data_IF_523479950182
#
_entry.id   IF_523479950182
#
_cell.length_a   1.000
_cell.length_b   1.000
_cell.length_c   1.000
_cell.angle_alpha   90.00
_cell.angle_beta   90.00
_cell.angle_gamma   90.00
#
_symmetry.space_group_name_H-M   'P 1'
#
loop_
_entity.id
_entity.type
_entity.pdbx_description
1 polymer ?
#
# COMPACT_ATOMS: atom_id res chain seq x y z
N UNK A 1 10.43 -6.64 -3.06
CA UNK A 1 9.22 -6.01 -3.74
C UNK A 1 10.05 -4.64 -4.64
N UNK A 2 10.64 -5.12 -6.12
CA UNK A 2 11.35 -3.56 -6.34
C UNK A 2 10.59 -2.22 -7.32
N UNK A 3 9.04 -3.03 -7.23
CA UNK A 3 8.20 -1.73 -7.42
C UNK A 3 7.46 -0.83 -6.16
N UNK A 4 7.18 -1.98 -5.58
CA UNK A 4 6.45 -1.73 -3.99
C UNK A 4 5.13 -1.43 -4.43
N UNK A 5 4.19 -2.14 -4.84
CA UNK A 5 2.87 -2.46 -5.73
C UNK A 5 2.51 -3.18 -4.45
N UNK A 6 0.97 -2.96 -4.71
CA UNK A 6 0.15 -3.48 -3.52
C UNK A 6 -0.58 -5.08 -4.29
N UNK A 7 -1.00 -5.45 -3.77
CA UNK A 7 -1.63 -7.10 -4.10
C UNK A 7 -2.46 -6.77 -5.58
N UNK A 8 -3.32 -6.07 -5.40
CA UNK A 8 -4.30 -5.46 -6.57
C UNK A 8 -3.30 -5.38 -7.91
N UNK A 9 -2.44 -4.39 -7.66
CA UNK A 9 -1.91 -4.01 -8.89
C UNK A 9 -1.41 -5.06 -9.20
N UNK A 10 -0.69 -5.96 -8.04
CA UNK A 10 0.90 -7.28 -8.68
C UNK A 10 -0.45 -7.92 -9.54
N UNK A 11 -1.46 -8.77 -9.13
CA UNK A 11 -2.62 -9.20 -9.68
C UNK A 11 -2.89 -8.37 -10.95
N UNK A 12 -3.39 -7.42 -11.18
CA UNK A 12 -3.77 -7.02 -12.35
C UNK A 12 -2.89 -6.98 -13.55
N UNK A 13 -1.45 -6.68 -13.15
CA UNK A 13 0.00 -6.64 -14.25
C UNK A 13 0.17 -8.46 -14.70
N UNK A 14 0.11 -9.30 -13.62
CA UNK A 14 0.82 -10.54 -13.94
C UNK A 14 -0.95 -11.39 -15.10
N UNK A 15 -2.11 -10.63 -14.48
CA UNK A 15 -3.18 -10.74 -15.91
C UNK A 15 -2.93 -10.36 -16.96
N UNK A 16 -2.54 -9.30 -17.15
CA UNK A 16 -2.31 -8.20 -17.90
C UNK A 16 -1.43 -9.29 -19.09
N UNK A 17 0.09 -10.18 -18.27
CA UNK A 17 0.53 -10.68 -19.02
C UNK A 17 -0.02 -11.68 -19.08
N UNK A 18 -1.28 -12.27 -19.15
CA UNK A 18 -1.48 -13.52 -19.04
C UNK A 18 -1.13 -15.02 -18.55
N UNK A 19 -0.80 -14.73 -17.25
CA UNK A 19 -0.77 -15.58 -16.26
C UNK A 19 -1.61 -15.90 -15.61
N UNK A 20 -2.04 -17.42 -15.95
CA UNK A 20 -2.61 -18.02 -15.18
C UNK A 20 -3.14 -17.73 -13.65
N UNK A 21 -4.63 -17.45 -13.22
CA UNK A 21 -5.06 -17.56 -11.62
C UNK A 21 -4.26 -18.03 -10.71
N UNK A 22 -4.42 -19.39 -11.15
CA UNK A 22 -3.44 -20.46 -9.94
C UNK A 22 -2.29 -19.48 -9.98
N UNK A 23 -1.65 -19.44 -11.02
CA UNK A 23 -0.37 -19.27 -10.52
C UNK A 23 -0.07 -17.50 -10.24
N UNK A 24 -0.92 -16.81 -10.33
CA UNK A 24 -1.20 -15.41 -9.64
C UNK A 24 -1.49 -16.03 -8.14
N UNK A 25 -1.92 -16.39 -7.64
CA UNK A 25 -2.46 -16.93 -6.12
C UNK A 25 -1.22 -17.62 -5.58
N UNK A 26 -0.58 -18.32 -6.18
CA UNK A 26 1.01 -18.82 -5.90
C UNK A 26 1.79 -17.75 -5.50
N UNK A 27 2.16 -17.14 -6.84
CA UNK A 27 3.24 -15.66 -6.28
C UNK A 27 2.26 -14.51 -5.62
N UNK A 28 1.32 -15.16 -4.79
CA UNK A 28 0.91 -13.74 -4.24
C UNK A 28 1.06 -14.53 -2.47
N UNK A 29 1.05 -15.54 -2.61
CA UNK A 29 1.60 -16.14 -1.62
C UNK A 29 2.68 -16.88 -0.75
N UNK A 30 3.56 -16.38 -1.90
CA UNK A 30 4.65 -16.50 -1.74
C UNK A 30 5.60 -14.97 -1.31
N UNK A 31 4.55 -14.00 -1.01
CA UNK A 31 5.17 -12.43 -0.81
C UNK A 31 4.90 -12.77 1.41
N UNK A 32 6.17 -12.31 1.64
CA UNK A 32 6.08 -12.30 2.69
C UNK A 32 5.28 -10.95 3.62
N UNK A 33 4.41 -11.69 4.88
CA UNK A 33 2.96 -10.65 4.90
C UNK A 33 4.02 -9.30 5.88
N UNK A 34 5.06 -9.70 6.47
CA UNK A 34 5.93 -8.64 7.42
C UNK A 34 6.24 -7.97 6.32
N UNK A 35 7.46 -8.08 5.81
CA UNK A 35 7.44 -7.29 4.40
C UNK A 35 6.91 -6.40 3.86
N UNK A 36 5.72 -7.17 3.61
CA UNK A 36 4.85 -6.53 2.86
C UNK A 36 3.82 -5.23 3.60
N UNK A 37 3.79 -5.39 4.51
CA UNK A 37 3.22 -4.45 5.55
C UNK A 37 4.25 -3.30 5.80
N UNK A 38 5.63 -3.50 6.09
CA UNK A 38 7.03 -2.87 6.41
C UNK A 38 6.44 -1.98 5.16
N UNK A 39 6.61 -2.22 3.92
CA UNK A 39 6.42 -1.66 3.07
C UNK A 39 5.62 -0.57 2.76
N UNK A 40 4.53 -1.31 2.99
CA UNK A 40 3.49 -0.36 3.33
C UNK A 40 3.23 0.41 4.31
N UNK A 41 4.10 0.33 5.76
CA UNK A 41 4.35 1.26 6.49
C UNK A 41 4.94 2.32 5.76
N UNK A 42 5.81 2.30 5.33
CA UNK A 42 7.26 3.38 5.12
C UNK A 42 6.71 4.17 3.98
N UNK A 43 5.80 3.71 3.13
CA UNK A 43 5.31 4.46 1.73
C UNK A 43 4.17 5.33 2.33
N UNK A 44 3.26 4.71 3.74
CA UNK A 44 2.56 5.50 4.18
C UNK A 44 3.10 6.89 4.92
N UNK A 45 4.14 6.58 5.88
CA UNK A 45 4.73 7.62 6.42
C UNK A 45 5.38 8.54 5.34
N UNK A 46 6.52 7.68 4.81
CA UNK A 46 7.13 8.86 3.92
C UNK A 46 6.17 10.02 3.28
N UNK A 47 4.70 9.26 2.80
CA UNK A 47 3.83 10.21 2.03
C UNK A 47 3.14 11.51 2.71
N UNK A 48 3.36 10.77 3.94
CA UNK A 48 2.24 11.39 5.46
C UNK A 48 3.14 12.48 5.94
N UNK A 49 4.14 12.32 5.69
CA UNK A 49 5.76 13.12 6.49
C UNK A 49 6.07 14.23 5.48
N UNK A 50 6.00 13.68 3.90
CA UNK A 50 6.13 14.56 2.66
C UNK A 50 5.15 15.98 2.95
N UNK A 51 3.95 15.56 3.44
CA UNK A 51 2.64 16.65 3.42
C UNK A 51 2.52 17.34 4.83
N UNK A 52 3.38 17.47 5.41
CA UNK A 52 3.47 18.28 6.60
C UNK A 52 3.22 20.05 6.75
N UNK A 53 2.88 20.41 5.31
CA UNK A 53 2.72 21.86 5.28
C UNK A 53 0.94 21.51 5.28
N UNK A 54 0.30 20.47 4.89
CA UNK A 54 -1.01 20.34 5.11
C UNK A 54 -1.90 20.07 5.98
N UNK A 55 -3.07 20.70 6.34
CA UNK A 55 -3.78 20.28 7.45
C UNK A 55 -4.15 18.58 7.61
N UNK A 56 -4.35 17.39 8.47
CA UNK A 56 -4.58 16.64 8.75
C UNK A 56 -5.38 15.65 8.12
N UNK A 57 -6.71 16.45 7.62
CA UNK A 57 -7.47 15.70 6.72
C UNK A 57 -6.56 15.67 5.12
N UNK A 58 -6.60 16.71 4.77
CA UNK A 58 -5.89 16.44 3.15
C UNK A 58 -4.60 15.58 3.24
N UNK A 59 -4.07 15.84 4.33
CA UNK A 59 -2.88 14.63 4.57
C UNK A 59 -2.84 13.06 4.07
N UNK A 60 -4.20 12.76 5.42
CA UNK A 60 -4.56 11.63 5.25
C UNK A 60 -5.31 11.38 3.91
N UNK A 61 -6.40 12.15 3.34
CA UNK A 61 -6.93 11.90 1.95
C UNK A 61 -5.92 11.96 1.03
N UNK A 62 -4.91 12.51 0.66
CA UNK A 62 -3.75 12.49 -0.44
C UNK A 62 -2.97 11.18 -0.18
N UNK A 63 -2.61 10.65 1.18
CA UNK A 63 -2.04 9.62 1.19
C UNK A 63 -2.44 8.30 1.05
N UNK A 64 -3.88 8.04 1.28
CA UNK A 64 -4.80 7.23 1.19
C UNK A 64 -5.22 6.93 -0.57
N UNK A 65 -5.27 7.63 -1.17
CA UNK A 65 -5.34 8.05 -2.68
C UNK A 65 -4.06 7.67 -3.35
N UNK A 66 -2.61 8.44 -2.80
CA UNK A 66 -1.73 7.39 -3.23
C UNK A 66 -1.25 6.03 -3.12
N UNK A 67 -1.56 5.67 -1.94
CA UNK A 67 -1.83 4.20 -1.98
C UNK A 67 -2.75 3.06 -2.88
N UNK A 68 -4.06 3.50 -2.44
CA UNK A 68 -4.83 2.71 -3.31
C UNK A 68 -4.85 3.08 -5.29
N UNK A 69 -4.36 4.27 -4.93
CA UNK A 69 -3.70 3.97 -6.88
C UNK A 69 -2.54 3.00 -7.04
N UNK A 70 -1.75 2.83 -5.97
CA UNK A 70 -0.94 1.96 -6.14
C UNK A 70 -1.03 0.42 -6.13
N UNK A 71 -2.93 -0.35 -6.19
CA UNK A 71 -3.02 -1.09 -5.46
C UNK A 71 -3.20 -1.84 -4.42
N UNK A 72 -2.55 -1.26 -3.46
CA UNK A 72 -3.21 -1.60 -1.86
C UNK A 72 -4.18 -1.24 -1.64
N UNK A 73 -4.77 -3.02 -0.73
CA UNK A 73 -6.12 -3.08 -0.26
C UNK A 73 -6.46 -2.16 1.13
N UNK A 74 -7.61 -1.29 0.29
CA UNK A 74 -8.41 -0.08 1.14
C UNK A 74 -8.47 -0.26 2.18
N UNK A 75 -8.34 -1.71 3.69
CA UNK A 75 -8.55 -1.73 4.78
C UNK A 75 -6.81 -2.02 5.36
N UNK A 76 -5.95 -2.30 4.67
CA UNK A 76 -4.57 -2.43 5.37
C UNK A 76 -4.62 -0.40 5.14
N UNK A 77 -4.58 -0.17 4.07
CA UNK A 77 -4.35 1.45 3.55
C UNK A 77 -4.76 2.30 4.92
N UNK A 78 -6.21 2.44 5.21
CA UNK A 78 -6.75 2.88 6.43
C UNK A 78 -5.91 2.48 7.50
N UNK A 79 -5.52 0.97 8.28
CA UNK A 79 -4.77 0.60 9.19
C UNK A 79 -3.62 1.46 9.48
N UNK A 80 -3.00 1.31 8.43
CA UNK A 80 -1.74 2.21 8.35
C UNK A 80 -1.53 3.73 8.76
N UNK A 81 -2.38 4.40 7.92
CA UNK A 81 -2.78 5.90 7.62
C UNK A 81 -3.60 6.27 9.45
N UNK A 82 -4.09 5.30 10.18
CA UNK A 82 -4.57 5.29 11.61
C UNK A 82 -3.46 5.28 12.51
N UNK A 83 -2.17 3.99 12.25
CA UNK A 83 -1.34 4.28 13.11
C UNK A 83 -0.07 5.68 12.86
N UNK A 84 0.13 5.96 12.03
CA UNK A 84 0.53 7.47 11.42
C UNK A 84 -0.01 8.51 12.58
N UNK A 85 -1.41 8.73 12.66
CA UNK A 85 -1.98 9.46 13.09
C UNK A 85 -1.51 9.44 15.23
N UNK A 86 -1.75 8.01 15.05
CA UNK A 86 -1.81 7.62 16.52
C UNK A 86 -0.04 7.68 17.22
N UNK A 87 0.95 7.94 16.26
CA UNK A 87 1.73 8.85 16.80
C UNK A 87 2.40 10.32 17.02
N UNK A 88 1.40 10.81 17.07
CA UNK A 88 1.02 12.65 17.02
C UNK A 88 0.42 12.59 18.71
N UNK A 89 0.08 12.22 19.75
CA UNK A 89 -0.29 11.94 20.49
C UNK A 89 0.58 11.80 21.93
#
# INVERSE_FOLDING_TARGET
LAKRWGRNRIKYELKQKKVSDFCIKKALQEIDEEDYLSVLSRLTTDKYHSLSEHQYIIRIKKTTDYLIARGFEPELVRAAVADCRAETK
#
